data_IF_288468876995
#
_entry.id   IF_288468876995
#
_cell.length_a   1.000
_cell.length_b   1.000
_cell.length_c   1.000
_cell.angle_alpha   90.00
_cell.angle_beta   90.00
_cell.angle_gamma   90.00
#
_symmetry.space_group_name_H-M   'P 1'
#
loop_
_entity.id
_entity.type
_entity.pdbx_description
1 polymer ?
#
# COMPACT_ATOMS: atom_id res chain seq x y z
N UNK A 1 -31.28 14.68 -13.31
CA UNK A 1 -30.32 14.80 -14.37
C UNK A 1 -29.12 15.34 -13.54
N UNK A 2 -28.27 14.31 -14.08
CA UNK A 2 -26.60 14.54 -13.93
C UNK A 2 -26.37 15.90 -13.19
N UNK A 3 -25.74 16.28 -12.32
CA UNK A 3 -25.31 17.63 -12.16
C UNK A 3 -24.20 17.79 -12.95
N UNK A 4 -24.02 18.82 -13.85
CA UNK A 4 -23.05 18.92 -14.81
C UNK A 4 -21.92 19.76 -14.03
N UNK A 5 -21.93 20.11 -12.59
CA UNK A 5 -20.61 20.72 -12.31
C UNK A 5 -19.39 20.35 -12.66
N UNK A 6 -18.33 20.95 -13.11
CA UNK A 6 -16.97 20.95 -13.38
C UNK A 6 -15.68 20.41 -12.65
N UNK A 7 -15.98 20.85 -11.20
CA UNK A 7 -15.35 19.97 -10.49
C UNK A 7 -15.71 19.59 -9.69
N UNK A 8 -15.00 18.58 -9.01
CA UNK A 8 -15.38 17.71 -7.40
C UNK A 8 -15.39 18.29 -6.30
N UNK A 9 -15.96 17.51 -5.56
CA UNK A 9 -15.93 17.96 -3.53
C UNK A 9 -15.11 18.37 -3.41
N UNK A 10 -13.92 19.22 -2.48
CA UNK A 10 -13.28 18.54 -2.33
C UNK A 10 -13.54 17.84 -1.00
N UNK A 11 -11.97 17.61 -0.98
CA UNK A 11 -11.57 16.14 0.37
C UNK A 11 -11.50 17.62 1.59
N UNK A 12 -12.26 17.15 2.30
CA UNK A 12 -12.10 17.70 3.93
C UNK A 12 -11.18 17.16 4.53
N UNK A 13 -10.21 18.15 5.23
CA UNK A 13 -8.74 17.77 5.90
C UNK A 13 -8.64 18.48 6.48
N UNK A 14 -7.57 18.29 7.63
CA UNK A 14 -7.32 19.12 8.50
C UNK A 14 -6.28 20.52 7.83
N UNK A 15 -6.23 21.66 8.42
CA UNK A 15 -5.19 22.44 8.57
C UNK A 15 -3.64 21.86 8.59
N UNK A 16 -2.80 22.25 7.23
CA UNK A 16 -1.40 21.60 7.32
C UNK A 16 -0.58 21.88 8.70
N UNK A 17 -0.61 23.27 9.32
CA UNK A 17 -0.18 23.88 10.25
C UNK A 17 -0.59 22.83 11.01
N UNK A 18 -1.56 22.22 11.72
CA UNK A 18 -2.21 21.52 12.61
C UNK A 18 -1.86 19.80 12.20
N UNK A 19 -2.28 19.49 10.88
CA UNK A 19 -1.86 17.76 10.78
C UNK A 19 0.03 17.50 10.93
N UNK A 20 0.55 18.38 10.54
CA UNK A 20 2.13 17.84 10.29
C UNK A 20 2.76 17.99 11.80
N UNK A 21 1.62 18.10 12.94
CA UNK A 21 2.04 17.82 14.19
C UNK A 21 1.38 16.84 15.18
N UNK A 22 0.43 15.34 14.31
CA UNK A 22 -0.61 14.92 15.01
C UNK A 22 -0.27 13.40 13.90
N UNK A 23 -0.90 12.52 14.69
CA UNK A 23 -0.57 11.46 13.47
C UNK A 23 -2.38 10.77 13.85
N UNK A 24 -3.04 11.86 13.57
CA UNK A 24 -4.81 11.69 13.42
C UNK A 24 -4.87 11.54 11.87
N UNK A 25 -6.01 11.31 11.21
CA UNK A 25 -6.46 11.20 10.07
C UNK A 25 -6.20 12.26 9.19
N UNK A 26 -5.40 12.54 8.37
CA UNK A 26 -5.32 14.13 7.64
C UNK A 26 -6.83 14.39 7.06
N UNK A 27 -7.36 13.44 5.96
CA UNK A 27 -8.34 13.79 5.18
C UNK A 27 -9.73 12.97 6.57
N UNK A 28 -11.12 13.66 6.36
CA UNK A 28 -12.12 14.03 7.34
C UNK A 28 -13.16 12.95 6.69
N UNK A 29 -13.01 13.16 5.23
CA UNK A 29 -14.13 12.58 4.66
C UNK A 29 -15.11 13.05 4.25
N UNK A 30 -16.16 12.86 3.43
CA UNK A 30 -17.03 13.28 3.11
C UNK A 30 -18.54 13.34 4.60
N UNK A 31 -19.48 14.46 4.18
CA UNK A 31 -20.72 14.22 4.52
C UNK A 31 -21.74 13.27 3.49
N UNK A 32 -22.96 13.12 4.41
CA UNK A 32 -23.76 12.39 3.12
C UNK A 32 -24.30 13.24 2.26
N UNK A 33 -24.08 14.70 2.30
CA UNK A 33 -24.64 15.71 1.35
C UNK A 33 -23.72 16.02 0.10
N UNK A 34 -22.39 16.47 1.03
CA UNK A 34 -21.37 16.18 -0.13
C UNK A 34 -21.11 14.82 -0.84
N UNK A 35 -21.53 13.61 -0.29
CA UNK A 35 -21.62 12.27 -0.87
C UNK A 35 -22.50 12.11 -2.08
N UNK A 36 -23.97 12.64 -1.35
CA UNK A 36 -24.62 12.80 -2.78
C UNK A 36 -24.62 13.50 -3.84
N UNK A 37 -24.42 14.65 -3.96
CA UNK A 37 -23.85 15.63 -4.60
C UNK A 37 -22.77 15.12 -5.62
N UNK A 38 -21.59 14.63 -5.15
CA UNK A 38 -20.64 14.01 -5.67
C UNK A 38 -21.37 12.58 -6.47
N UNK A 39 -21.90 12.03 -6.14
CA UNK A 39 -22.86 10.93 -6.68
C UNK A 39 -23.40 11.55 -8.09
N UNK A 40 -24.07 12.50 -7.91
CA UNK A 40 -25.08 13.38 -8.75
C UNK A 40 -24.22 13.72 -10.21
N UNK A 41 -22.65 14.05 -10.34
CA UNK A 41 -22.42 14.05 -11.16
C UNK A 41 -21.88 12.98 -12.32
N UNK A 42 -21.60 11.64 -11.73
CA UNK A 42 -21.68 10.53 -12.25
C UNK A 42 -22.24 10.41 -13.58
N UNK A 43 -22.42 10.53 -14.36
CA UNK A 43 -23.03 10.28 -16.38
C UNK A 43 -23.72 9.11 -15.88
N UNK A 44 -23.22 8.17 -15.58
CA UNK A 44 -23.32 6.44 -15.73
C UNK A 44 -23.16 6.04 -17.42
N UNK A 45 -21.78 6.13 -17.16
CA UNK A 45 -21.96 5.74 -18.75
C UNK A 45 -22.14 4.70 -19.45
N UNK A 46 -22.74 4.43 -20.50
CA UNK A 46 -22.64 2.94 -21.20
C UNK A 46 -21.66 2.03 -20.87
N UNK A 47 -20.79 2.48 -21.61
CA UNK A 47 -19.31 1.63 -21.49
C UNK A 47 -18.32 1.55 -20.50
N UNK A 48 -19.02 2.24 -19.21
CA UNK A 48 -18.36 2.21 -17.80
C UNK A 48 -17.02 2.53 -18.04
N UNK A 49 -16.17 3.45 -18.95
CA UNK A 49 -14.90 2.77 -18.63
C UNK A 49 -13.57 2.75 -17.31
N UNK A 50 -14.60 3.71 -15.90
CA UNK A 50 -13.92 3.63 -15.20
C UNK A 50 -14.11 2.21 -14.20
N UNK A 51 -15.00 1.56 -14.26
CA UNK A 51 -14.73 -0.11 -14.12
C UNK A 51 -13.30 -0.45 -15.03
N UNK A 52 -12.81 -0.62 -16.13
CA UNK A 52 -11.59 -1.01 -16.97
C UNK A 52 -10.34 -0.12 -15.87
N UNK A 53 -10.75 0.63 -15.36
CA UNK A 53 -9.37 1.10 -14.68
C UNK A 53 -9.44 0.72 -13.02
N UNK A 54 -10.17 -0.23 -12.49
CA UNK A 54 -10.13 -0.77 -11.48
C UNK A 54 -9.79 -2.50 -11.26
N UNK A 55 -8.58 -2.70 -10.79
CA UNK A 55 -7.60 -4.17 -10.67
C UNK A 55 -8.84 -5.27 -10.40
N UNK A 56 -9.59 -4.62 -9.49
CA UNK A 56 -10.82 -5.60 -8.87
C UNK A 56 -12.48 -5.26 -9.77
N UNK A 57 -12.02 -4.75 -10.69
CA UNK A 57 -13.21 -4.25 -11.46
C UNK A 57 -14.78 -4.28 -10.23
N UNK A 58 -14.93 -3.44 -9.17
CA UNK A 58 -15.97 -2.47 -8.90
C UNK A 58 -16.91 -2.05 -9.84
N UNK A 59 -18.01 -2.16 -9.70
CA UNK A 59 -19.15 -1.88 -10.29
C UNK A 59 -19.04 -0.38 -10.06
N UNK A 60 -18.47 0.44 -10.44
CA UNK A 60 -18.25 2.04 -9.84
C UNK A 60 -19.69 2.84 -10.37
N UNK A 61 -20.35 2.64 -11.60
CA UNK A 61 -21.62 3.08 -11.78
C UNK A 61 -22.69 2.91 -11.02
N UNK A 62 -22.83 1.76 -10.63
CA UNK A 62 -23.73 0.95 -10.07
C UNK A 62 -23.72 1.50 -8.56
N UNK A 63 -22.72 1.27 -7.97
CA UNK A 63 -22.68 2.13 -6.02
C UNK A 63 -22.41 3.67 -6.26
N UNK A 64 -22.33 4.19 -7.17
CA UNK A 64 -22.47 5.77 -7.15
C UNK A 64 -24.23 6.11 -7.29
N UNK A 65 -24.60 5.26 -7.96
CA UNK A 65 -26.19 5.04 -8.25
C UNK A 65 -27.04 5.21 -6.85
N UNK A 66 -26.48 3.86 -5.99
CA UNK A 66 -27.09 3.93 -4.65
C UNK A 66 -26.74 5.07 -3.85
N UNK A 67 -24.99 5.77 -4.10
CA UNK A 67 -24.80 6.53 -3.66
C UNK A 67 -25.90 8.28 -3.74
N UNK A 68 -26.31 8.37 -5.00
CA UNK A 68 -26.74 9.20 -5.68
C UNK A 68 -28.23 9.43 -4.75
N UNK A 69 -28.65 8.55 -4.35
CA UNK A 69 -30.13 7.96 -3.76
C UNK A 69 -30.18 8.03 -2.33
N UNK A 70 -28.99 8.24 -1.53
CA UNK A 70 -29.07 8.06 -0.24
C UNK A 70 -29.11 6.99 0.08
N UNK A 71 -28.59 5.53 -0.59
CA UNK A 71 -29.02 4.39 -0.69
C UNK A 71 -27.21 3.48 0.04
N UNK A 72 -26.98 4.03 0.92
CA UNK A 72 -25.31 4.30 1.09
C UNK A 72 -24.91 2.69 1.39
N UNK A 73 -26.02 2.06 1.92
CA UNK A 73 -25.86 0.00 2.37
C UNK A 73 -26.16 -0.79 1.22
N UNK A 74 -26.72 -0.33 0.32
CA UNK A 74 -27.19 -0.87 -1.32
C UNK A 74 -25.73 -1.02 -1.67
N UNK A 75 -24.87 0.40 -1.57
CA UNK A 75 -23.61 1.38 -2.10
C UNK A 75 -22.43 0.46 -1.86
N UNK A 76 -22.52 0.33 -0.58
CA UNK A 76 -20.95 -0.56 0.38
C UNK A 76 -21.94 -1.99 -0.14
N UNK A 77 -22.67 -2.63 -0.57
CA UNK A 77 -22.86 -4.29 -0.76
C UNK A 77 -22.67 -4.45 -2.21
N UNK A 78 -22.52 -2.80 -3.13
CA UNK A 78 -22.15 -3.51 -4.31
C UNK A 78 -20.49 -3.07 -4.52
N UNK A 79 -20.04 -2.79 -3.85
CA UNK A 79 -18.27 -2.37 -3.70
C UNK A 79 -17.83 -3.84 -2.97
N UNK A 80 -18.68 -4.58 -2.23
CA UNK A 80 -18.58 -5.88 -1.35
C UNK A 80 -18.29 -7.01 -2.55
N UNK A 81 -19.30 -6.88 -3.20
CA UNK A 81 -19.01 -7.82 -4.40
C UNK A 81 -17.41 -8.27 -5.08
N UNK A 82 -16.57 -7.73 -5.10
CA UNK A 82 -15.39 -7.72 -6.01
C UNK A 82 -14.46 -6.99 -4.95
N UNK A 83 -14.28 -6.01 -4.33
CA UNK A 83 -13.71 -5.15 -3.34
C UNK A 83 -14.08 -5.99 -1.95
N UNK A 84 -12.57 -6.81 -1.38
CA UNK A 84 -12.59 -6.88 -0.15
C UNK A 84 -12.31 -5.82 1.06
N UNK A 85 -11.74 -5.17 0.43
CA UNK A 85 -11.24 -4.08 1.80
C UNK A 85 -11.35 -1.81 0.56
N UNK A 86 -12.76 -1.88 1.29
CA UNK A 86 -13.68 -0.81 0.65
C UNK A 86 -12.50 0.14 1.28
N UNK A 87 -12.60 0.33 2.67
CA UNK A 87 -12.13 1.62 3.32
C UNK A 87 -10.44 1.92 2.76
N UNK A 88 -9.67 1.10 3.02
CA UNK A 88 -8.20 0.57 3.03
C UNK A 88 -8.56 1.73 1.29
N UNK A 89 -9.00 1.04 0.11
CA UNK A 89 -8.94 1.27 -0.97
C UNK A 89 -9.24 2.64 -1.59
N UNK A 90 -10.19 3.18 -0.79
CA UNK A 90 -10.81 4.25 -0.74
C UNK A 90 -10.06 5.54 -0.22
N UNK A 91 -8.87 5.14 0.70
CA UNK A 91 -8.04 5.97 1.07
C UNK A 91 -6.23 5.80 0.36
N UNK A 92 -6.04 4.77 -0.03
CA UNK A 92 -4.63 4.27 -0.53
C UNK A 92 -4.34 4.61 -1.78
N UNK A 93 -5.69 4.22 -2.60
CA UNK A 93 -5.82 3.63 -4.45
C UNK A 93 -5.27 4.44 -4.73
N UNK A 94 -4.28 4.70 -5.72
CA UNK A 94 -4.12 6.23 -7.02
C UNK A 94 -4.75 6.09 -7.79
N UNK A 95 -6.05 6.51 -7.32
CA UNK A 95 -7.39 6.41 -8.03
C UNK A 95 -7.20 7.68 -9.62
N UNK A 96 -6.37 8.45 -9.36
CA UNK A 96 -5.75 9.63 -10.55
C UNK A 96 -5.19 8.80 -11.55
N UNK A 97 -4.85 7.76 -11.13
CA UNK A 97 -4.09 7.02 -12.11
C UNK A 97 -4.90 5.30 -12.15
N UNK A 98 -5.77 5.09 -11.91
CA UNK A 98 -6.36 3.66 -12.04
C UNK A 98 -8.52 4.39 -12.64
N UNK A 99 -9.39 4.14 -11.52
CA UNK A 99 -10.81 4.57 -12.10
C UNK A 99 -11.07 5.89 -12.58
N UNK A 100 -10.38 7.09 -11.86
CA UNK A 100 -10.43 8.26 -12.40
C UNK A 100 -10.07 9.01 -13.35
N UNK A 101 -9.01 8.32 -13.79
CA UNK A 101 -7.84 8.41 -14.92
C UNK A 101 -9.11 8.23 -16.15
N UNK A 102 -10.24 7.28 -16.00
CA UNK A 102 -10.70 6.81 -17.09
C UNK A 102 -12.02 6.91 -16.77
N UNK A 103 -12.15 8.21 -16.19
CA UNK A 103 -13.82 8.81 -16.25
C UNK A 103 -13.68 9.98 -16.93
N UNK A 104 -15.17 9.67 -17.79
CA UNK A 104 -15.32 10.76 -18.90
C UNK A 104 -15.56 11.94 -18.41
N UNK A 105 -15.95 12.36 -17.06
CA UNK A 105 -16.07 13.84 -16.86
C UNK A 105 -15.07 14.27 -16.94
N UNK A 106 -13.94 13.80 -16.36
CA UNK A 106 -12.11 14.15 -16.42
C UNK A 106 -11.92 14.80 -17.98
N UNK A 107 -12.28 14.41 -19.13
CA UNK A 107 -12.20 15.15 -20.48
C UNK A 107 -12.60 16.30 -20.78
N UNK A 108 -13.43 16.96 -19.66
CA UNK A 108 -13.55 18.79 -19.96
C UNK A 108 -13.50 19.37 -18.61
N UNK A 109 -13.57 18.46 -17.75
CA UNK A 109 -12.89 19.14 -16.08
C UNK A 109 -12.53 18.30 -14.94
N UNK A 110 -13.11 17.88 -13.55
CA UNK A 110 -12.62 16.74 -12.90
C UNK A 110 -13.38 15.55 -13.11
N UNK A 111 -12.68 14.75 -12.80
CA UNK A 111 -12.95 13.36 -12.76
C UNK A 111 -14.36 13.28 -11.67
N UNK A 112 -15.10 12.20 -11.30
CA UNK A 112 -15.96 12.08 -10.42
C UNK A 112 -15.08 11.59 -9.52
N UNK A 113 -15.27 11.96 -7.99
CA UNK A 113 -14.68 11.34 -7.07
C UNK A 113 -14.79 10.60 -6.34
N UNK A 114 -14.13 9.52 -7.13
CA UNK A 114 -14.65 8.14 -7.12
C UNK A 114 -14.28 7.22 -5.65
N UNK A 115 -12.64 7.12 -5.46
CA UNK A 115 -12.07 7.03 -4.47
C UNK A 115 -12.89 7.18 -2.92
N UNK A 116 -13.17 8.70 -3.34
CA UNK A 116 -13.73 9.44 -1.78
C UNK A 116 -14.72 8.94 -1.72
N UNK A 117 -16.00 9.02 -2.56
CA UNK A 117 -17.09 7.78 -2.30
C UNK A 117 -17.65 6.59 -1.93
N UNK A 118 -16.16 5.66 -2.05
CA UNK A 118 -15.87 4.47 -1.62
C UNK A 118 -15.81 4.49 -0.61
N UNK A 119 -14.27 5.52 -0.53
CA UNK A 119 -14.37 5.67 1.10
C UNK A 119 -15.65 6.38 2.43
N UNK A 120 -16.20 7.07 1.74
CA UNK A 120 -17.75 7.55 2.37
C UNK A 120 -18.56 6.04 3.14
N UNK A 121 -19.01 5.85 1.49
CA UNK A 121 -19.83 4.37 1.76
C UNK A 121 -19.30 3.13 2.76
N UNK A 122 -17.75 3.06 2.55
CA UNK A 122 -17.14 2.53 3.89
C UNK A 122 -17.20 2.63 5.05
N UNK A 123 -16.88 4.11 5.21
CA UNK A 123 -17.09 4.50 6.95
C UNK A 123 -18.32 4.69 6.96
N UNK A 124 -19.45 5.20 6.43
CA UNK A 124 -21.10 5.04 6.69
C UNK A 124 -21.14 3.53 7.40
N UNK A 125 -20.89 2.69 6.58
CA UNK A 125 -20.97 1.18 6.98
C UNK A 125 -21.02 0.59 8.06
N UNK A 126 -19.35 0.98 8.43
CA UNK A 126 -18.50 0.71 9.32
C UNK A 126 -19.16 1.68 10.68
N UNK A 127 -19.86 2.41 10.60
CA UNK A 127 -20.23 3.57 11.64
C UNK A 127 -22.05 3.02 12.20
N UNK A 128 -22.57 2.83 10.72
CA UNK A 128 -23.95 2.53 11.28
C UNK A 128 -24.38 0.94 11.43
N UNK A 129 -24.00 0.51 10.42
CA UNK A 129 -24.28 -0.91 10.54
C UNK A 129 -23.78 -1.93 11.27
N UNK A 130 -23.96 -2.75 11.87
CA UNK A 130 -23.60 -3.96 12.50
C UNK A 130 -23.58 -5.31 11.72
N UNK A 131 -22.56 -5.37 11.47
CA UNK A 131 -22.27 -6.52 10.09
C UNK A 131 -23.12 -7.73 10.69
N UNK A 132 -23.82 -8.71 10.35
CA UNK A 132 -23.44 -9.98 10.73
C UNK A 132 -23.05 -10.63 9.79
N UNK A 133 -22.11 -11.50 10.04
CA UNK A 133 -21.16 -12.48 9.32
C UNK A 133 -21.72 -13.75 9.44
N UNK A 134 -22.14 -14.52 7.99
CA UNK A 134 -22.70 -15.69 8.29
C UNK A 134 -21.03 -15.97 7.76
N UNK A 135 -20.56 -17.38 8.92
CA UNK A 135 -19.62 -18.48 8.71
C UNK A 135 -19.83 -19.62 7.92
N UNK A 136 -19.97 -19.43 6.84
CA UNK A 136 -20.02 -20.34 5.63
C UNK A 136 -19.91 -22.10 5.86
N UNK A 137 -20.77 -22.68 5.28
CA UNK A 137 -20.48 -24.43 5.73
C UNK A 137 -19.20 -24.87 5.10
N UNK A 138 -18.28 -25.73 5.88
CA UNK A 138 -16.97 -26.24 5.14
C UNK A 138 -17.10 -27.30 3.99
N UNK A 139 -16.25 -26.32 3.23
CA UNK A 139 -16.67 -27.69 1.81
C UNK A 139 -15.06 -29.22 2.12
N UNK A 140 -15.10 -28.93 2.97
CA UNK A 140 -13.70 -29.98 3.55
C UNK A 140 -12.14 -29.80 3.14
N UNK A 141 -12.10 -28.44 2.28
CA UNK A 141 -10.83 -28.18 1.55
C UNK A 141 -10.30 -26.96 2.38
N UNK A 142 -8.72 -27.17 2.67
CA UNK A 142 -7.63 -26.39 3.74
C UNK A 142 -6.65 -25.75 2.64
N UNK A 143 -6.95 -24.42 2.87
CA UNK A 143 -5.70 -23.49 2.29
C UNK A 143 -4.92 -22.58 2.93
N UNK A 144 -3.54 -22.74 3.26
CA UNK A 144 -2.63 -21.88 3.72
C UNK A 144 -2.45 -20.87 3.03
N UNK A 145 -2.25 -19.48 3.94
CA UNK A 145 -1.69 -18.11 2.94
C UNK A 145 -0.86 -17.53 3.88
N UNK A 146 0.74 -17.87 3.24
CA UNK A 146 1.49 -16.93 3.71
C UNK A 146 1.34 -15.70 3.31
N UNK A 147 1.13 -14.47 4.54
CA UNK A 147 1.12 -13.45 4.60
C UNK A 147 0.14 -12.89 4.47
N UNK A 148 -0.37 -11.85 5.42
CA UNK A 148 -1.42 -10.81 5.62
C UNK A 148 -1.34 -9.77 5.18
N UNK A 149 -0.72 -9.57 4.42
CA UNK A 149 -1.07 -8.21 3.21
C UNK A 149 -2.48 -8.30 2.50
N UNK A 150 -2.35 -6.99 1.70
CA UNK A 150 -3.98 -6.84 1.26
C UNK A 150 -4.01 -8.15 -0.04
N UNK A 151 -3.08 -9.10 -0.35
CA UNK A 151 -3.07 -9.26 -1.16
C UNK A 151 -3.39 -10.95 -0.75
N UNK A 152 -3.08 -11.62 0.12
CA UNK A 152 -3.06 -12.74 1.42
C UNK A 152 -4.99 -12.56 1.89
N UNK A 153 -5.22 -11.38 2.39
CA UNK A 153 -6.47 -11.42 2.90
C UNK A 153 -7.76 -11.21 1.88
N UNK A 154 -6.98 -10.80 0.74
CA UNK A 154 -8.12 -10.94 -0.37
C UNK A 154 -8.44 -12.35 -1.02
N UNK A 155 -7.06 -13.12 -0.58
CA UNK A 155 -7.35 -14.68 -1.03
C UNK A 155 -8.30 -15.38 0.04
N UNK A 156 -7.92 -14.71 1.52
CA UNK A 156 -8.38 -15.85 2.23
C UNK A 156 -9.95 -15.45 2.16
N UNK A 157 -10.28 -14.31 2.36
CA UNK A 157 -11.79 -13.93 2.42
C UNK A 157 -12.54 -14.28 1.18
N UNK A 158 -12.03 -14.40 -0.15
CA UNK A 158 -12.72 -14.91 -1.38
C UNK A 158 -13.20 -16.25 -0.99
N UNK A 159 -11.84 -17.24 -0.85
CA UNK A 159 -12.27 -18.34 -0.46
C UNK A 159 -12.83 -18.97 0.62
N UNK A 160 -12.61 -18.52 2.33
CA UNK A 160 -13.71 -18.77 2.96
C UNK A 160 -15.20 -18.22 2.85
N UNK A 161 -15.48 -17.49 2.00
CA UNK A 161 -16.52 -17.02 1.63
C UNK A 161 -17.68 -18.33 0.66
N UNK A 162 -16.81 -19.19 0.21
CA UNK A 162 -16.63 -20.69 -0.93
C UNK A 162 -16.79 -22.34 0.37
N UNK A 163 -16.40 -21.55 1.44
CA UNK A 163 -16.52 -22.39 2.86
C UNK A 163 -14.87 -23.32 2.76
N UNK A 164 -13.98 -22.63 2.47
CA UNK A 164 -12.33 -23.02 2.74
C UNK A 164 -12.32 -22.88 3.73
N UNK A 165 -11.63 -23.81 4.56
CA UNK A 165 -11.14 -23.43 5.99
C UNK A 165 -10.11 -23.33 5.46
N UNK A 166 -9.43 -21.52 5.55
CA UNK A 166 -8.39 -20.69 5.54
C UNK A 166 -7.51 -20.48 6.71
N UNK A 167 -6.15 -20.78 6.53
CA UNK A 167 -5.24 -20.30 7.80
C UNK A 167 -4.36 -19.46 7.02
N UNK A 168 -4.35 -18.37 7.81
CA UNK A 168 -3.07 -16.80 7.22
C UNK A 168 -2.36 -16.82 8.17
N UNK A 169 -0.70 -17.34 7.84
CA UNK A 169 0.26 -17.47 8.68
C UNK A 169 1.07 -16.10 8.43
N UNK A 170 1.22 -15.16 9.60
CA UNK A 170 1.77 -13.69 9.48
C UNK A 170 3.20 -13.95 10.30
N UNK A 171 4.40 -13.07 9.63
CA UNK A 171 5.61 -13.04 10.48
C UNK A 171 5.64 -12.26 11.32
N UNK A 172 5.11 -11.62 11.43
CA UNK A 172 4.77 -10.27 12.54
C UNK A 172 3.25 -10.56 13.47
N UNK A 173 3.66 -9.71 14.45
CA UNK A 173 2.83 -10.31 15.32
C UNK A 173 1.30 -9.15 15.49
N UNK A 174 1.43 -8.58 14.12
CA UNK A 174 -0.07 -7.97 13.86
C UNK A 174 -0.60 -8.21 12.21
N UNK A 175 -1.51 -8.78 12.47
CA UNK A 175 -1.78 -9.08 10.84
C UNK A 175 -2.45 -8.01 9.96
N UNK A 176 -1.98 -7.89 8.52
CA UNK A 176 -2.52 -6.37 7.95
C UNK A 176 -1.22 -6.14 7.14
N UNK A 177 -0.23 -6.62 7.24
CA UNK A 177 0.95 -6.27 6.12
C UNK A 177 1.62 -5.20 6.23
N UNK A 178 1.88 -4.58 4.68
CA UNK A 178 1.94 -3.23 4.42
C UNK A 178 0.99 -2.24 4.87
N UNK A 179 -0.25 -2.60 5.44
CA UNK A 179 -1.38 -1.47 5.63
C UNK A 179 -1.15 -0.88 7.30
N UNK A 180 -0.09 -2.28 8.17
CA UNK A 180 0.00 -2.17 9.33
C UNK A 180 1.31 -1.10 9.78
N UNK A 181 2.10 -1.90 9.19
CA UNK A 181 3.99 -1.37 9.14
C UNK A 181 4.12 -0.52 8.35
N UNK A 182 3.65 -0.48 7.03
CA UNK A 182 4.70 0.85 6.09
C UNK A 182 3.79 2.51 5.91
N UNK A 183 2.65 2.10 6.05
CA UNK A 183 1.11 3.04 5.24
C UNK A 183 0.75 3.77 6.97
N UNK A 184 1.30 5.66 7.13
CA UNK A 184 0.91 5.57 8.39
C UNK A 184 -0.27 5.92 8.88
N UNK A 185 -0.44 5.98 10.02
CA UNK A 185 -1.42 5.90 10.81
C UNK A 185 -2.48 7.38 10.21
N UNK A 186 -1.83 8.71 9.95
CA UNK A 186 -2.33 9.48 9.48
C UNK A 186 -3.44 9.33 8.01
N UNK A 187 -2.61 8.58 7.34
CA UNK A 187 -2.82 8.13 6.30
C UNK A 187 -4.40 6.79 5.87
N UNK A 188 -4.08 6.20 6.66
CA UNK A 188 -4.68 4.70 7.04
C UNK A 188 -4.83 4.53 8.72
N UNK A 189 -5.70 4.84 9.15
CA UNK A 189 -5.77 4.74 10.49
C UNK A 189 -5.82 3.11 10.65
N UNK A 190 -5.21 2.75 11.69
CA UNK A 190 -4.98 1.00 12.11
C UNK A 190 -6.19 0.14 12.54
N UNK A 191 -7.17 0.97 13.59
CA UNK A 191 -8.34 0.32 13.48
C UNK A 191 -8.99 0.04 12.70
N UNK A 192 -9.40 0.88 11.47
CA UNK A 192 -9.91 0.45 10.41
C UNK A 192 -9.14 -0.76 9.44
N UNK A 193 -8.42 -1.11 9.69
CA UNK A 193 -7.09 -2.40 8.83
C UNK A 193 -8.04 -3.36 9.75
N UNK A 194 -7.59 -3.43 11.65
CA UNK A 194 -8.15 -4.16 12.44
C UNK A 194 -9.59 -4.63 12.58
N UNK A 195 -10.47 -3.87 11.95
CA UNK A 195 -11.85 -3.84 11.74
C UNK A 195 -12.23 -5.23 10.49
N UNK A 196 -11.51 -4.55 9.29
CA UNK A 196 -11.44 -5.58 8.18
C UNK A 196 -10.91 -6.62 8.46
N UNK A 197 -10.00 -6.97 9.16
CA UNK A 197 -9.40 -8.35 9.37
C UNK A 197 -9.96 -8.62 10.50
N UNK A 198 -11.08 -8.38 11.13
CA UNK A 198 -11.85 -8.84 12.01
C UNK A 198 -13.22 -9.31 11.56
N UNK A 199 -13.51 -9.18 10.51
CA UNK A 199 -14.80 -9.56 9.71
C UNK A 199 -14.16 -10.40 9.04
N UNK A 200 -12.95 -10.60 8.79
CA UNK A 200 -12.72 -12.02 8.20
C UNK A 200 -12.27 -13.46 9.03
N UNK A 201 -11.84 -13.01 10.70
CA UNK A 201 -11.75 -13.91 11.73
C UNK A 201 -13.08 -14.53 12.06
N UNK A 202 -14.20 -13.51 12.16
CA UNK A 202 -15.99 -14.18 12.27
C UNK A 202 -16.16 -14.58 10.83
N UNK A 203 -15.63 -14.55 10.07
CA UNK A 203 -16.20 -15.69 8.62
C UNK A 203 -15.47 -17.05 8.68
N UNK A 204 -14.42 -17.19 10.10
CA UNK A 204 -13.77 -18.80 10.32
C UNK A 204 -12.37 -18.71 9.94
N UNK A 205 -11.80 -17.75 9.02
CA UNK A 205 -10.56 -17.24 8.93
C UNK A 205 -9.64 -17.82 10.18
N UNK A 206 -8.77 -18.41 9.82
CA UNK A 206 -7.59 -18.52 11.37
C UNK A 206 -6.35 -17.66 10.84
N UNK A 207 -6.11 -16.64 11.74
CA UNK A 207 -4.96 -16.26 11.53
C UNK A 207 -3.58 -16.78 12.51
N UNK A 208 -2.50 -16.91 12.46
CA UNK A 208 -1.43 -17.17 12.93
C UNK A 208 -0.57 -16.26 12.91
N UNK A 209 -0.23 -15.29 14.11
CA UNK A 209 0.80 -14.84 13.56
C UNK A 209 2.05 -14.82 14.49
N UNK A 210 3.39 -14.24 14.36
CA UNK A 210 4.99 -14.66 14.67
C UNK A 210 5.15 -16.23 14.43
N UNK A 211 4.33 -16.42 12.87
CA UNK A 211 5.14 -17.59 12.28
C UNK A 211 5.70 -17.37 10.74
N UNK A 212 6.54 -17.25 10.70
CA UNK A 212 7.53 -17.08 9.47
C UNK A 212 7.93 -18.46 8.81
N UNK A 213 7.13 -18.52 7.45
CA UNK A 213 7.08 -19.34 6.58
C UNK A 213 8.83 -19.24 6.24
N UNK A 214 8.87 -21.00 6.07
CA UNK A 214 10.74 -20.66 5.88
C UNK A 214 11.61 -21.27 6.46
N UNK A 215 10.84 -20.50 8.13
CA UNK A 215 11.89 -20.56 9.93
C UNK A 215 10.85 -21.53 10.63
N UNK A 216 9.94 -21.41 10.92
CA UNK A 216 8.78 -21.86 11.78
C UNK A 216 8.51 -23.35 10.94
N UNK A 217 7.55 -23.11 10.28
CA UNK A 217 7.29 -24.22 8.72
C UNK A 217 7.85 -23.70 8.09
N UNK A 218 7.89 -24.82 6.78
CA UNK A 218 8.00 -24.89 5.17
C UNK A 218 7.00 -24.94 4.84
N UNK A 219 7.12 -24.43 3.03
CA UNK A 219 5.58 -24.79 2.73
C UNK A 219 5.33 -26.23 2.36
N UNK A 220 6.75 -27.04 2.57
CA UNK A 220 6.39 -28.51 1.95
C UNK A 220 5.78 -29.37 3.12
N UNK A 221 6.13 -28.92 4.70
CA UNK A 221 5.12 -29.24 5.65
C UNK A 221 4.21 -28.66 5.92
N UNK A 222 3.61 -27.86 5.48
CA UNK A 222 1.86 -27.66 5.33
C UNK A 222 1.31 -28.53 4.82
N UNK A 223 2.06 -29.40 3.38
CA UNK A 223 1.48 -30.11 2.88
C UNK A 223 1.54 -31.29 3.62
N UNK A 224 2.86 -31.76 3.94
CA UNK A 224 3.06 -33.04 4.38
C UNK A 224 2.71 -33.42 5.56
N UNK A 225 2.82 -32.20 6.85
CA UNK A 225 1.97 -32.77 7.95
C UNK A 225 1.14 -31.72 8.54
N UNK A 226 0.45 -30.79 7.74
CA UNK A 226 -0.60 -29.88 8.10
C UNK A 226 -1.68 -30.34 7.20
N UNK A 227 -1.40 -30.90 6.52
CA UNK A 227 -2.81 -31.81 5.49
C UNK A 227 -3.24 -30.04 4.40
N UNK A 228 -2.60 -29.40 4.40
CA UNK A 228 -3.05 -28.68 3.47
C UNK A 228 -3.17 -28.89 1.98
N UNK A 229 -5.01 -28.30 1.57
CA UNK A 229 -4.96 -28.72 -0.27
C UNK A 229 -4.41 -28.20 -1.14
N UNK A 230 -3.96 -26.72 -0.51
CA UNK A 230 -3.41 -25.69 -1.39
C UNK A 230 -2.61 -24.68 -0.28
N UNK A 231 -1.58 -23.93 -1.40
CA UNK A 231 -0.74 -22.50 -0.49
C UNK A 231 -0.71 -21.60 -1.55
N UNK A 232 -1.17 -20.81 -1.10
CA UNK A 232 -0.91 -19.18 -1.63
C UNK A 232 0.48 -18.42 -0.96
N UNK A 233 1.25 -17.90 -1.57
CA UNK A 233 2.35 -16.61 -1.28
C UNK A 233 1.95 -15.52 -1.40
N UNK A 234 1.44 -14.79 -0.49
CA UNK A 234 1.41 -13.36 -0.36
C UNK A 234 2.13 -12.50 0.35
N UNK A 235 3.61 -13.22 0.88
CA UNK A 235 4.65 -12.58 1.52
C UNK A 235 5.29 -11.01 1.11
N UNK A 236 4.76 -10.42 0.04
CA UNK A 236 4.96 -8.98 -0.31
C UNK A 236 6.54 -8.64 -0.66
N UNK A 237 6.99 -7.57 -0.84
CA UNK A 237 7.96 -7.56 -1.00
C UNK A 237 8.73 -6.39 0.32
N UNK A 238 9.49 -7.08 1.30
CA UNK A 238 10.01 -6.02 2.38
C UNK A 238 11.63 -5.57 2.83
N UNK A 239 12.47 -6.66 2.13
CA UNK A 239 13.62 -6.14 1.84
C UNK A 239 14.07 -5.07 1.20
N UNK A 240 14.80 -3.83 1.82
CA UNK A 240 14.67 -2.12 1.34
C UNK A 240 16.48 -2.64 0.12
N UNK A 241 16.15 -1.94 -0.76
CA UNK A 241 17.64 -1.55 -1.47
C UNK A 241 18.90 -0.30 -1.24
N UNK A 242 19.43 -0.55 -0.50
CA UNK A 242 20.73 0.33 -0.57
C UNK A 242 21.34 0.93 -1.68
N UNK A 243 21.92 2.32 -1.85
CA UNK A 243 22.53 2.60 -3.32
C UNK A 243 23.72 2.37 -2.89
N UNK A 244 24.06 1.74 -2.28
CA UNK A 244 25.94 0.68 -2.06
C UNK A 244 27.07 1.79 -2.14
N UNK A 245 26.55 3.17 -1.63
CA UNK A 245 27.42 4.34 -1.43
C UNK A 245 27.74 4.54 0.06
N UNK A 246 29.30 5.28 0.48
CA UNK A 246 29.95 5.47 1.75
C UNK A 246 29.28 5.65 2.53
N UNK A 247 29.12 5.81 3.91
CA UNK A 247 27.92 6.18 5.02
C UNK A 247 26.80 5.27 5.39
N UNK A 248 26.41 4.33 4.22
CA UNK A 248 24.98 3.76 4.30
C UNK A 248 25.04 2.91 5.86
N UNK A 249 25.90 2.79 6.17
CA UNK A 249 26.72 2.25 7.93
C UNK A 249 26.20 3.20 8.78
N UNK A 250 26.52 4.58 8.60
CA UNK A 250 26.42 5.34 9.78
C UNK A 250 25.10 5.13 10.80
N UNK A 251 25.34 5.50 11.69
CA UNK A 251 23.91 5.65 13.07
C UNK A 251 23.09 6.93 12.73
N UNK A 252 21.58 6.93 12.38
CA UNK A 252 21.11 7.88 11.68
C UNK A 252 20.33 7.69 10.57
N UNK A 253 21.37 6.65 9.67
CA UNK A 253 21.05 5.94 8.32
C UNK A 253 19.57 4.84 8.42
N UNK A 254 18.88 4.77 8.10
CA UNK A 254 17.60 3.79 7.77
C UNK A 254 16.96 3.71 6.26
N UNK A 255 16.45 2.49 6.62
CA UNK A 255 15.70 2.07 5.24
C UNK A 255 13.97 2.38 5.67
N UNK A 256 13.63 3.08 4.53
CA UNK A 256 12.37 3.89 4.91
C UNK A 256 11.42 2.36 5.51
N UNK A 257 11.63 1.22 4.71
CA UNK A 257 11.04 -0.03 6.06
C UNK A 257 10.65 -0.22 7.42
N UNK A 258 12.31 0.16 7.76
CA UNK A 258 12.87 -0.18 9.19
C UNK A 258 12.29 1.26 9.97
N UNK A 259 12.43 2.37 9.37
CA UNK A 259 11.78 3.60 9.82
C UNK A 259 10.28 3.31 10.13
N UNK A 260 9.57 3.15 8.70
CA UNK A 260 8.16 2.84 9.08
C UNK A 260 7.39 2.26 9.86
N UNK A 261 8.45 1.08 10.19
CA UNK A 261 7.76 0.09 10.64
C UNK A 261 7.46 0.01 11.93
N UNK A 262 8.88 0.33 12.80
CA UNK A 262 8.78 1.48 14.54
C UNK A 262 7.81 2.41 14.54
N UNK A 263 7.35 3.21 13.59
CA UNK A 263 6.71 4.54 14.08
C UNK A 263 4.90 3.45 14.12
N UNK A 264 5.14 2.78 13.02
CA UNK A 264 3.47 2.27 12.52
C UNK A 264 3.45 1.24 13.63
N UNK A 265 4.17 0.29 12.93
CA UNK A 265 3.97 -1.23 14.13
C UNK A 265 3.88 -1.34 15.39
N UNK A 266 5.14 -0.77 15.84
CA UNK A 266 5.51 -0.19 17.09
C UNK A 266 4.93 0.75 17.94
N UNK A 267 4.30 1.37 17.10
CA UNK A 267 4.08 2.74 17.53
C UNK A 267 4.66 3.79 18.36
N UNK A 268 5.88 3.97 17.53
CA UNK A 268 6.86 4.60 18.45
C UNK A 268 6.57 6.42 18.60
N UNK A 269 5.28 6.93 17.46
CA UNK A 269 5.04 7.83 17.69
C UNK A 269 4.29 8.53 18.93
N UNK A 270 3.55 7.09 19.96
CA UNK A 270 3.40 7.28 21.21
C UNK A 270 4.31 6.81 22.26
N UNK A 271 5.36 7.11 21.77
CA UNK A 271 6.26 6.96 23.11
C UNK A 271 6.57 7.97 23.88
N UNK A 272 6.34 7.55 25.32
CA UNK A 272 6.99 6.44 26.22
C UNK A 272 5.79 5.63 26.58
N UNK A 273 4.85 5.68 25.75
CA UNK A 273 3.53 4.81 26.62
C UNK A 273 3.39 3.21 25.81
N UNK A 274 4.05 3.48 24.37
CA UNK A 274 4.61 2.30 23.89
C UNK A 274 6.39 2.36 23.93
N UNK A 275 6.71 1.18 24.10
CA UNK A 275 8.70 1.34 24.41
C UNK A 275 9.36 1.10 23.36
N UNK A 276 9.52 1.11 21.58
CA UNK A 276 9.48 1.83 21.19
C UNK A 276 10.17 3.22 20.84
N UNK A 277 11.33 3.24 21.01
CA UNK A 277 11.67 5.02 20.65
C UNK A 277 12.49 5.14 19.29
N UNK A 278 12.08 6.41 18.61
CA UNK A 278 12.04 6.64 17.13
C UNK A 278 13.45 7.79 17.65
N UNK A 279 14.73 7.35 17.04
CA UNK A 279 15.35 8.68 16.59
C UNK A 279 14.96 9.31 15.38
N UNK A 280 14.51 10.99 15.47
CA UNK A 280 15.10 11.67 14.52
C UNK A 280 15.65 12.91 14.77
N UNK A 281 16.36 13.08 13.64
CA UNK A 281 16.96 14.51 14.08
C UNK A 281 16.56 15.63 13.44
N UNK A 282 16.94 16.97 13.70
CA UNK A 282 16.71 17.98 13.13
C UNK A 282 16.03 18.31 11.52
N UNK A 283 17.21 17.59 10.87
CA UNK A 283 17.46 17.77 9.26
C UNK A 283 17.54 16.08 8.91
N UNK A 284 16.65 16.05 8.20
CA UNK A 284 16.06 14.74 7.84
C UNK A 284 15.85 14.69 6.43
N UNK A 285 16.93 14.11 5.22
CA UNK A 285 16.21 13.39 4.24
C UNK A 285 16.00 12.34 3.56
N UNK A 286 15.03 12.35 3.13
CA UNK A 286 14.18 11.45 2.23
C UNK A 286 14.79 11.06 1.14
N UNK A 287 15.41 9.86 0.97
CA UNK A 287 16.02 9.33 -0.29
C UNK A 287 14.80 8.40 -1.61
N UNK A 288 14.41 9.38 -2.37
CA UNK A 288 13.59 8.83 -3.24
C UNK A 288 12.19 9.44 -3.49
N UNK A 289 11.34 9.54 -4.50
CA UNK A 289 10.11 10.15 -5.25
C UNK A 289 8.91 9.21 -4.86
N UNK A 290 8.75 7.97 -4.54
CA UNK A 290 7.08 7.06 -4.41
C UNK A 290 6.95 7.44 -3.11
N UNK A 291 5.19 6.60 -2.73
CA UNK A 291 4.84 7.34 -1.49
C UNK A 291 5.25 6.70 -0.31
N UNK A 292 6.56 5.58 -0.44
CA UNK A 292 7.12 5.45 0.72
C UNK A 292 8.12 6.43 1.20
N UNK A 293 8.40 7.26 0.50
CA UNK A 293 9.22 8.24 0.88
C UNK A 293 8.25 9.25 0.91
N UNK A 294 7.52 9.73 0.62
CA UNK A 294 5.97 10.27 1.25
C UNK A 294 6.08 10.67 3.16
N UNK A 295 5.26 9.33 3.00
CA UNK A 295 5.22 8.79 4.09
C UNK A 295 6.49 8.43 5.28
N UNK A 296 7.20 8.37 4.96
CA UNK A 296 8.80 8.55 5.90
C UNK A 296 8.82 10.38 5.96
N UNK A 297 8.82 11.16 5.05
CA UNK A 297 9.04 12.60 5.30
C UNK A 297 8.37 12.86 6.04
N UNK A 298 6.71 12.79 5.71
CA UNK A 298 5.84 13.19 6.21
C UNK A 298 5.43 12.73 8.30
N UNK A 299 6.08 11.93 8.11
CA UNK A 299 6.55 10.86 9.53
C UNK A 299 7.47 11.72 10.29
N UNK A 300 8.69 11.82 9.59
CA UNK A 300 9.81 12.51 10.57
C UNK A 300 9.20 13.67 11.02
N UNK A 301 8.44 14.45 9.84
CA UNK A 301 7.95 15.70 9.92
C UNK A 301 7.08 15.95 11.22
N UNK A 302 6.06 14.96 11.45
CA UNK A 302 5.35 14.51 12.48
C UNK A 302 5.93 14.60 14.36
N UNK A 303 7.32 13.53 14.00
CA UNK A 303 8.35 13.35 14.94
C UNK A 303 9.21 14.61 15.43
N UNK A 304 9.19 15.54 14.89
CA UNK A 304 9.56 16.83 15.25
C UNK A 304 10.86 17.31 14.54
N UNK A 305 10.82 16.36 13.39
CA UNK A 305 11.98 17.56 12.41
C UNK A 305 12.02 18.44 11.79
N UNK A 306 12.89 19.79 12.60
CA UNK A 306 12.93 21.09 11.70
C UNK A 306 13.00 20.90 10.32
N UNK A 307 13.42 20.68 9.38
CA UNK A 307 13.95 20.64 8.00
C UNK A 307 13.60 19.02 7.57
N UNK A 308 12.69 18.70 6.52
CA UNK A 308 12.80 17.48 6.05
C UNK A 308 12.99 17.76 4.63
N UNK A 309 13.67 17.26 3.82
CA UNK A 309 13.77 17.19 2.19
C UNK A 309 13.82 15.62 1.58
N UNK A 310 13.02 15.97 0.84
CA UNK A 310 12.98 14.97 0.14
C UNK A 310 13.97 14.85 -1.39
N UNK A 311 15.22 13.96 -1.41
CA UNK A 311 16.15 14.00 -2.11
C UNK A 311 15.85 13.19 -3.49
N UNK A 312 15.26 13.28 -4.56
CA UNK A 312 14.81 12.61 -5.46
C UNK A 312 16.21 12.98 -6.92
N UNK A 313 15.83 12.15 -7.71
CA UNK A 313 17.10 12.17 -9.20
C UNK A 313 16.81 12.76 -10.54
N UNK A 314 15.17 12.81 -10.44
CA UNK A 314 14.59 13.41 -11.16
C UNK A 314 13.64 14.35 -11.00
N UNK A 315 13.33 15.49 -12.37
CA UNK A 315 11.64 16.37 -11.53
C UNK A 315 10.41 15.85 -10.64
N UNK A 316 9.98 16.86 -10.88
CA UNK A 316 8.71 16.71 -10.45
C UNK A 316 7.20 15.97 -11.29
N UNK A 317 7.50 15.79 -12.19
CA UNK A 317 6.95 14.96 -13.73
C UNK A 317 7.37 13.55 -13.19
N UNK A 318 8.67 13.20 -12.86
CA UNK A 318 8.67 11.80 -12.64
C UNK A 318 8.72 11.26 -11.59
N UNK A 319 8.03 12.15 -10.59
CA UNK A 319 7.30 11.42 -8.90
C UNK A 319 6.57 10.27 -9.45
N UNK A 320 6.69 9.18 -8.80
CA UNK A 320 6.11 8.02 -8.74
C UNK A 320 5.06 8.15 -8.12
N UNK A 321 4.96 8.74 -6.96
CA UNK A 321 3.97 9.49 -5.79
C UNK A 321 2.65 9.64 -6.20
N UNK A 322 1.53 9.47 -5.18
CA UNK A 322 -0.07 10.29 -5.27
C UNK A 322 0.44 11.53 -5.92
N UNK A 323 -0.59 12.22 -6.49
CA UNK A 323 -0.42 13.65 -7.07
C UNK A 323 -0.90 14.26 -5.17
N UNK A 324 -2.21 13.65 -4.56
CA UNK A 324 -2.54 14.09 -3.03
C UNK A 324 -1.19 14.25 -2.42
N UNK A 325 -0.92 12.73 -2.35
CA UNK A 325 0.62 13.23 -1.32
C UNK A 325 1.91 13.70 -1.31
N UNK A 326 2.08 14.40 -2.46
CA UNK A 326 2.97 15.04 -3.06
C UNK A 326 2.50 16.80 -2.52
N UNK A 327 1.25 16.68 -2.96
CA UNK A 327 0.81 17.91 -2.49
C UNK A 327 0.37 18.44 -0.76
N UNK A 328 0.21 17.17 -0.35
CA UNK A 328 0.42 17.14 1.25
C UNK A 328 1.93 17.45 1.67
N UNK A 329 2.56 16.74 0.90
CA UNK A 329 3.95 17.09 1.78
C UNK A 329 4.63 18.65 1.41
N UNK A 330 4.55 18.91 0.18
CA UNK A 330 4.13 20.71 0.17
C UNK A 330 3.90 21.54 1.14
N UNK A 331 2.93 21.10 1.35
CA UNK A 331 2.23 21.67 2.20
C UNK A 331 2.46 21.93 3.58
N UNK A 332 3.05 20.73 3.83
CA UNK A 332 3.25 20.29 5.44
C UNK A 332 4.74 20.62 5.63
N UNK A 333 5.73 21.59 4.54
CA UNK A 333 6.58 22.13 4.82
C UNK A 333 8.05 21.03 4.59
N UNK A 334 7.28 20.25 4.11
CA UNK A 334 8.74 19.27 3.17
C UNK A 334 9.11 19.96 1.61
N UNK A 335 10.64 20.08 1.56
CA UNK A 335 11.31 20.51 0.74
C UNK A 335 11.82 19.59 -0.05
N UNK A 336 11.70 19.57 -1.45
CA UNK A 336 11.71 18.82 -2.18
C UNK A 336 13.19 19.47 -3.37
N UNK A 337 14.02 18.57 -2.99
CA UNK A 337 15.83 19.03 -3.15
C UNK A 337 15.49 17.85 -5.00
N UNK A 338 14.77 18.84 -5.93
CA UNK A 338 14.85 17.53 -7.09
C UNK A 338 15.83 17.60 -8.04
N UNK A 339 16.29 16.53 -8.78
CA UNK A 339 17.46 16.80 -10.20
C UNK A 339 19.24 16.48 -8.67
N UNK A 340 18.74 15.98 -7.69
CA UNK A 340 19.93 15.70 -6.97
C UNK A 340 20.05 14.25 -6.48
N UNK A 341 21.29 13.70 -6.86
CA UNK A 341 21.57 11.82 -5.96
C UNK A 341 22.43 12.07 -4.84
N UNK A 342 22.79 11.21 -3.37
CA UNK A 342 23.78 11.35 -2.97
C UNK A 342 24.58 10.46 -3.57
N UNK A 343 25.94 10.66 -3.27
CA UNK A 343 27.31 10.50 -3.20
C UNK A 343 27.63 9.72 -2.67
N UNK A 344 27.60 10.38 -1.06
CA UNK A 344 27.93 9.74 0.18
C UNK A 344 27.18 10.63 1.21
N UNK A 345 27.62 9.57 2.32
CA UNK A 345 26.93 10.21 3.74
C UNK A 345 28.21 10.44 4.68
N UNK A 346 27.82 11.53 5.12
CA UNK A 346 29.14 11.92 5.74
C UNK A 346 28.86 11.85 7.43
N UNK A 347 30.22 11.06 8.18
CA UNK A 347 29.63 10.99 9.48
C UNK A 347 31.01 11.85 10.20
N UNK A 348 30.39 12.11 11.57
CA UNK A 348 30.94 12.42 12.48
C UNK A 348 32.10 11.64 13.42
N UNK A 349 32.79 12.27 14.35
CA UNK A 349 33.85 11.12 15.29
C UNK A 349 33.06 9.79 15.64
N UNK A 350 31.46 10.28 16.28
CA UNK A 350 30.74 9.51 16.87
C UNK A 350 30.36 8.32 16.22
N UNK A 351 30.41 8.47 14.60
CA UNK A 351 29.77 7.49 13.99
C UNK A 351 28.16 7.86 13.91
N UNK A 352 28.11 8.62 13.96
CA UNK A 352 26.81 9.45 13.82
C UNK A 352 26.63 10.34 12.20
N UNK A 353 25.57 10.68 11.34
CA UNK A 353 25.17 11.23 10.26
C UNK A 353 25.62 12.66 10.99
N UNK A 354 26.25 13.37 9.56
CA UNK A 354 26.71 14.86 10.13
C UNK A 354 26.30 15.68 8.55
N UNK A 355 26.15 14.89 7.61
CA UNK A 355 25.86 15.32 6.21
C UNK A 355 26.03 14.37 4.93
N UNK A 356 25.24 15.14 3.79
CA UNK A 356 24.72 14.06 2.64
C UNK A 356 25.92 14.92 1.12
N UNK A 357 26.55 14.79 0.82
CA UNK A 357 26.95 14.67 -0.40
C UNK A 357 26.40 14.24 -1.50
N UNK A 358 25.62 15.55 -2.45
CA UNK A 358 24.41 14.89 -3.43
C UNK A 358 25.57 15.60 -4.80
N UNK A 359 24.84 14.70 -5.81
CA UNK A 359 25.37 15.24 -7.44
C UNK A 359 24.64 16.04 -8.06
N UNK A 360 24.39 17.10 -8.69
CA UNK A 360 23.02 17.54 -9.58
C UNK A 360 23.19 16.33 -10.87
N UNK A 361 21.95 16.39 -10.86
CA UNK A 361 21.29 15.69 -12.42
C UNK A 361 20.77 16.19 -13.38
N UNK A 362 20.84 15.73 -14.70
CA UNK A 362 20.17 16.62 -15.60
C UNK A 362 18.97 15.50 -16.19
N UNK A 363 18.35 15.81 -17.09
CA UNK A 363 17.18 14.66 -17.33
C UNK A 363 17.57 14.21 -19.11
N UNK A 364 18.37 13.37 -19.30
CA UNK A 364 18.18 12.73 -20.76
C UNK A 364 16.84 11.90 -21.18
N UNK A 365 16.94 10.62 -22.27
CA UNK A 365 16.12 10.14 -23.16
C UNK A 365 15.23 9.48 -21.44
N UNK A 366 13.91 8.92 -22.27
CA UNK A 366 13.45 8.24 -21.46
C UNK A 366 13.75 6.79 -21.24
N UNK A 367 13.43 6.18 -20.26
CA UNK A 367 13.60 5.00 -19.67
C UNK A 367 12.35 3.59 -20.35
N UNK A 368 12.68 2.58 -20.08
CA UNK A 368 11.72 1.58 -20.68
C UNK A 368 10.60 1.41 -19.21
N UNK A 369 10.69 2.50 -18.23
CA UNK A 369 9.54 2.96 -17.56
C UNK A 369 8.69 4.24 -18.36
N UNK A 370 9.17 4.83 -19.29
CA UNK A 370 9.12 6.35 -19.90
C UNK A 370 8.73 7.42 -19.01
N UNK A 371 10.18 7.27 -18.11
CA UNK A 371 10.54 8.43 -17.46
C UNK A 371 11.75 8.77 -17.78
N UNK A 372 12.11 10.02 -17.96
CA UNK A 372 13.29 10.72 -18.17
C UNK A 372 14.44 9.80 -17.11
N UNK A 373 15.95 9.62 -17.95
CA UNK A 373 17.16 8.90 -17.56
C UNK A 373 17.74 10.69 -17.00
N UNK A 374 17.91 10.17 -15.37
CA UNK A 374 18.69 10.91 -14.61
C UNK A 374 19.89 10.83 -14.97
N UNK A 375 20.98 11.85 -15.18
CA UNK A 375 22.09 11.75 -16.10
C UNK A 375 23.24 13.00 -15.12
N UNK A 376 24.26 12.40 -14.24
CA UNK A 376 24.96 13.28 -13.19
C UNK A 376 25.80 14.61 -14.16
N UNK A 377 25.97 15.15 -13.26
CA UNK A 377 26.80 16.49 -13.98
C UNK A 377 27.75 16.63 -13.22
N UNK A 378 29.18 16.68 -13.84
CA UNK A 378 30.19 15.80 -12.55
C UNK A 378 31.17 17.71 -12.48
N UNK A 379 31.31 17.12 -11.28
CA UNK A 379 32.17 18.53 -10.65
C UNK A 379 30.79 19.59 -10.13
N UNK A 380 29.77 19.19 -9.96
CA UNK A 380 28.36 19.85 -9.34
C UNK A 380 28.18 19.19 -7.88
N UNK A 381 29.10 18.44 -7.20
CA UNK A 381 28.86 18.20 -5.59
C UNK A 381 28.67 19.15 -5.19
N UNK A 382 27.93 18.88 -4.07
CA UNK A 382 27.40 19.92 -2.73
C UNK A 382 27.09 19.10 -1.78
N UNK A 383 27.47 19.71 -0.46
CA UNK A 383 26.64 18.90 0.75
C UNK A 383 25.46 19.66 0.93
N UNK A 384 24.78 18.34 1.77
CA UNK A 384 23.48 18.97 2.36
C UNK A 384 23.65 18.66 3.88
N UNK A 385 23.90 19.52 4.86
CA UNK A 385 23.51 19.48 6.52
C UNK A 385 22.15 18.90 7.00
N UNK A 386 22.54 17.41 7.22
CA UNK A 386 21.29 16.49 7.77
C UNK A 386 21.92 15.57 8.78
N UNK A 387 21.25 15.14 9.87
CA UNK A 387 21.92 14.49 10.49
C UNK A 387 20.63 13.22 10.44
N UNK A 388 20.34 13.02 9.99
CA UNK A 388 19.32 11.47 9.67
C UNK A 388 18.90 11.46 8.19
N UNK A 389 18.99 10.07 7.99
CA UNK A 389 18.96 9.98 5.80
C UNK A 389 17.95 8.33 6.15
N UNK A 390 16.85 8.81 5.85
CA UNK A 390 15.70 7.85 5.31
C UNK A 390 15.81 6.82 3.63
N UNK A 391 16.37 5.76 3.71
CA UNK A 391 16.71 5.54 2.30
C UNK A 391 15.01 4.73 2.07
N UNK A 392 14.29 5.14 0.79
CA UNK A 392 13.29 4.62 0.23
C UNK A 392 13.49 4.37 -1.56
N UNK A 393 14.37 3.90 -2.04
CA UNK A 393 14.11 3.64 -3.10
C UNK A 393 14.36 2.45 -3.88
N UNK A 394 13.26 1.93 -2.91
CA UNK A 394 12.28 0.60 -3.51
C UNK A 394 12.60 -0.84 -2.86
N UNK A 395 12.21 -1.73 -2.70
CA UNK A 395 12.18 -3.01 -2.27
C UNK A 395 12.18 -4.15 -2.93
N UNK A 396 12.56 -5.57 -2.39
CA UNK A 396 13.08 -7.20 -3.22
C UNK A 396 11.97 -7.77 -2.16
N UNK A 397 11.34 -8.90 -2.32
CA UNK A 397 10.82 -10.45 -1.34
C UNK A 397 12.23 -10.79 -1.08
N UNK A 398 11.75 -11.08 0.16
CA UNK A 398 12.42 -11.43 0.74
C UNK A 398 13.18 -13.36 0.33
N UNK A 399 14.35 -13.21 1.04
CA UNK A 399 14.79 -14.92 -0.02
C UNK A 399 14.54 -15.95 0.76
N UNK A 400 14.18 -15.82 1.99
CA UNK A 400 13.57 -16.92 2.57
C UNK A 400 12.74 -17.81 1.98
N UNK A 401 11.69 -17.99 1.51
CA UNK A 401 10.65 -18.74 0.78
C UNK A 401 11.50 -19.45 -0.40
N UNK A 402 12.09 -18.91 -1.20
CA UNK A 402 12.54 -19.38 -2.26
C UNK A 402 13.95 -20.14 -1.98
N UNK A 403 14.49 -20.01 -0.76
CA UNK A 403 15.71 -20.80 -0.35
C UNK A 403 14.90 -22.05 0.36
N UNK A 404 13.81 -22.35 1.04
CA UNK A 404 13.68 -23.07 1.36
C UNK A 404 12.72 -24.01 1.38
N UNK A 405 12.09 -23.50 -0.24
CA UNK A 405 11.02 -23.99 -1.16
C UNK A 405 11.44 -24.44 -2.46
N UNK A 406 11.89 -25.87 -2.28
CA UNK A 406 12.20 -26.81 -3.80
C UNK A 406 11.39 -26.61 -4.54
N UNK A 407 11.55 -26.47 -6.05
CA UNK A 407 10.66 -26.01 -7.10
C UNK A 407 10.45 -25.14 -7.63
N UNK A 408 10.47 -24.19 -6.38
CA UNK A 408 9.59 -22.89 -6.85
C UNK A 408 10.45 -21.54 -7.55
N UNK A 409 10.12 -21.40 -8.73
CA UNK A 409 11.29 -20.57 -9.80
C UNK A 409 11.16 -19.31 -9.38
N UNK A 410 12.26 -18.72 -9.53
CA UNK A 410 12.21 -16.67 -9.09
C UNK A 410 12.92 -16.13 -10.34
N UNK A 411 12.61 -15.22 -10.67
CA UNK A 411 12.75 -14.44 -11.79
C UNK A 411 14.34 -13.94 -11.06
N UNK A 412 15.46 -12.67 -12.10
CA UNK A 412 16.41 -12.31 -11.57
C UNK A 412 16.69 -11.41 -10.25
N UNK A 413 15.23 -10.45 -9.94
CA UNK A 413 15.15 -9.95 -9.29
C UNK A 413 14.50 -10.37 -7.86
N UNK A 414 14.40 -11.86 -7.53
CA UNK A 414 14.22 -12.89 -6.61
C UNK A 414 12.57 -13.00 -6.62
N UNK A 415 11.87 -12.16 -7.41
CA UNK A 415 10.37 -12.56 -7.73
C UNK A 415 10.19 -13.97 -7.77
N UNK A 416 8.88 -14.64 -7.39
CA UNK A 416 8.26 -16.29 -7.19
C UNK A 416 7.77 -15.86 -9.35
N UNK A 417 8.04 -16.57 -9.81
CA UNK A 417 7.41 -16.76 -11.24
C UNK A 417 6.54 -17.03 -10.92
N UNK A 418 5.26 -16.88 -11.84
CA UNK A 418 3.49 -16.84 -11.28
C UNK A 418 2.98 -16.46 -12.40
N UNK A 419 1.53 -17.31 -13.15
CA UNK A 419 0.66 -17.30 -14.64
C UNK A 419 -0.09 -16.06 -13.60
N UNK A 420 -0.14 -14.53 -14.62
CA UNK A 420 -0.40 -13.56 -14.49
C UNK A 420 -2.18 -13.51 -13.66
N UNK A 421 -2.79 -14.77 -14.62
CA UNK A 421 -4.07 -14.47 -14.90
C UNK A 421 -4.99 -15.63 -13.49
N UNK A 422 -4.01 -16.45 -13.29
CA UNK A 422 -4.25 -17.72 -11.96
C UNK A 422 -3.07 -17.75 -10.64
N UNK A 423 -2.10 -17.02 -11.29
CA UNK A 423 -1.26 -16.95 -9.90
C UNK A 423 -0.02 -18.16 -9.25
N UNK A 424 -0.83 -19.41 -10.24
CA UNK A 424 0.07 -20.80 -10.67
C UNK A 424 1.57 -20.64 -10.23
N UNK A 425 2.08 -21.47 -10.03
CA UNK A 425 3.55 -21.12 -9.67
C UNK A 425 4.44 -22.34 -10.49
N UNK A 426 5.63 -22.63 -10.53
CA UNK A 426 6.57 -23.61 -11.05
C UNK A 426 5.82 -25.41 -10.36
N UNK A 427 5.42 -25.19 -9.17
CA UNK A 427 5.24 -25.73 -7.97
C UNK A 427 3.56 -26.50 -7.81
N UNK A 428 3.40 -27.66 -7.40
CA UNK A 428 2.30 -28.08 -8.10
C UNK A 428 1.33 -27.70 -6.38
N UNK A 429 -0.01 -27.13 -6.92
CA UNK A 429 -0.74 -26.73 -5.65
C UNK A 429 -0.45 -25.22 -5.15
N UNK A 430 1.00 -24.72 -5.49
CA UNK A 430 1.46 -23.38 -5.20
C UNK A 430 1.61 -22.28 -5.82
N UNK A 431 0.16 -21.47 -5.07
CA UNK A 431 -0.05 -20.30 -6.19
C UNK A 431 0.69 -18.92 -5.33
N UNK A 432 0.68 -17.79 -6.22
CA UNK A 432 1.53 -16.47 -5.48
C UNK A 432 1.13 -15.48 -6.30
N UNK A 433 0.79 -14.07 -5.94
CA UNK A 433 0.33 -13.31 -6.47
C UNK A 433 1.05 -11.81 -5.19
N UNK A 434 0.73 -10.75 -5.96
CA UNK A 434 0.82 -9.05 -5.25
C UNK A 434 2.38 -8.91 -5.07
N UNK A 435 3.47 -8.14 -4.66
CA UNK A 435 4.40 -7.54 -4.73
C UNK A 435 5.46 -9.18 -4.58
N UNK A 436 5.41 -10.15 -4.09
CA UNK A 436 6.24 -11.68 -4.52
C UNK A 436 6.19 -11.86 -5.77
N UNK A 437 5.27 -11.17 -6.37
CA UNK A 437 5.78 -11.83 -8.29
C UNK A 437 6.24 -10.17 -8.83
N UNK A 438 5.33 -9.75 -8.52
CA UNK A 438 5.29 -8.32 -9.07
C UNK A 438 6.36 -7.33 -8.73
N UNK A 439 6.85 -7.29 -7.72
CA UNK A 439 7.62 -6.19 -7.04
C UNK A 439 6.86 -5.27 -6.44
N UNK A 440 7.05 -4.40 -5.68
CA UNK A 440 6.29 -3.70 -4.94
C UNK A 440 5.95 -2.67 -5.35
N UNK A 441 4.45 -2.86 -5.59
CA UNK A 441 3.20 -2.01 -6.53
C UNK A 441 2.40 -1.05 -5.37
N UNK A 442 0.70 -1.47 -5.57
CA UNK A 442 -0.42 -1.11 -5.04
C UNK A 442 -0.77 -2.02 -4.63
N UNK A 443 -1.53 -1.48 -3.08
CA UNK A 443 -2.70 -2.28 -2.57
C UNK A 443 -3.86 -3.33 -3.90
N UNK A 444 -4.22 -2.39 -4.41
CA UNK A 444 -5.38 -3.16 -5.47
C UNK A 444 -4.83 -3.91 -6.31
N UNK A 445 -3.85 -3.45 -6.58
CA UNK A 445 -3.05 -4.52 -7.49
C UNK A 445 -2.80 -5.76 -7.25
N UNK A 446 -2.71 -5.90 -5.55
CA UNK A 446 -2.01 -7.05 -5.23
C UNK A 446 -3.56 -7.61 -4.62
N UNK A 447 -4.57 -6.69 -4.26
CA UNK A 447 -5.79 -7.83 -4.44
C UNK A 447 -6.00 -8.31 -5.11
N UNK A 448 -6.15 -7.45 -6.48
CA UNK A 448 -6.73 -7.69 -7.62
C UNK A 448 -5.77 -9.70 -7.98
N UNK A 449 -4.87 -9.95 -8.06
CA UNK A 449 -3.65 -10.84 -7.67
C UNK A 449 -4.24 -11.98 -7.01
N UNK A 450 -4.29 -11.54 -5.68
CA UNK A 450 -5.15 -12.23 -5.08
C UNK A 450 -6.38 -13.36 -5.49
N UNK A 451 -7.35 -11.91 -5.72
CA UNK A 451 -8.23 -12.51 -6.52
C UNK A 451 -8.37 -13.89 -7.64
N UNK A 452 -8.12 -13.46 -8.68
CA UNK A 452 -7.20 -14.07 -9.63
C UNK A 452 -6.74 -15.69 -8.99
N UNK A 453 -5.54 -15.53 -8.22
CA UNK A 453 -5.51 -16.93 -7.31
C UNK A 453 -6.01 -17.52 -6.52
N UNK A 454 -7.42 -16.95 -6.20
CA UNK A 454 -8.52 -17.72 -5.31
C UNK A 454 -9.34 -18.16 -6.40
N UNK A 455 -9.69 -17.93 -7.13
CA UNK A 455 -10.77 -18.31 -8.33
C UNK A 455 -9.96 -19.40 -9.25
N UNK A 456 -8.88 -19.13 -8.84
CA UNK A 456 -7.71 -20.60 -9.96
C UNK A 456 -7.90 -21.75 -8.94
N UNK A 457 -7.45 -21.51 -7.29
CA UNK A 457 -7.67 -22.77 -6.41
C UNK A 457 -9.23 -23.01 -6.32
N UNK A 458 -10.24 -22.26 -6.39
CA UNK A 458 -11.28 -23.18 -6.26
C UNK A 458 -12.02 -23.62 -7.16
N UNK A 459 -11.33 -23.32 -8.70
CA UNK A 459 -11.80 -23.91 -9.92
C UNK A 459 -10.81 -25.31 -10.16
N UNK A 460 -9.52 -25.35 -8.90
CA UNK A 460 -8.47 -26.98 -9.12
C UNK A 460 -9.40 -27.63 -8.10
N UNK A 461 -10.11 -26.97 -7.24
CA UNK A 461 -9.88 -28.03 -5.25
C UNK A 461 -11.66 -28.54 -5.53
N UNK A 462 -12.30 -27.65 -6.71
CA UNK A 462 -13.79 -27.80 -6.86
C UNK A 462 -14.06 -29.51 -7.80
N UNK A 463 -12.75 -30.13 -8.22
CA UNK A 463 -12.56 -30.50 -9.37
C UNK A 463 -12.68 -32.16 -8.99
#
# INVERSE_FOLDING_TARGET
MPNMRMDKNPMPEQCPNVRNKNFLEVTTGYTEEMAIDEAQRCLNCKHKPCMQGCPVSVKIPEFIAFVAKGEFENAYKKIKETNALPAVCGRVCPQEKQCESKCVRGIKGESVGIGRLERFVADWHMKNVKEEIEKPVSNGKRVAVVGSGPSGLTVAGDLAKKGYEVTIYEAVHTAGGVLMYGIPEFRLPKDIVQKEISNLKEMGVDIETNVVIGKTLTVDELFDEMNFDAVYIGSGAGLPHFMGIEGESLNGVYSANEFLTRINLMKGYKFPEYDTPVYVGKNVAVLGGGNVAMDAARSAKRLGAENVYIVYRRGKEELPARAEEVFHAEEEGIEFKLLQNPTKILGNEDGWVSGMEVIKMELGEPDDSGRRRPVPIEGSEEVIDVDTVVVAIGQTPNPLIRKTTKGLDTNKRGCIIADEDTGKTSKDHVYAGGDVVTGAATVILAMGAGKAAAAAIDEELSK
#
